data_IF_644310487647
#
_entry.id   IF_644310487647
#
_cell.length_a   1.000
_cell.length_b   1.000
_cell.length_c   1.000
_cell.angle_alpha   90.00
_cell.angle_beta   90.00
_cell.angle_gamma   90.00
#
_symmetry.space_group_name_H-M   'P 1'
#
loop_
_entity.id
_entity.type
_entity.pdbx_description
1 polymer ?
#
# COMPACT_ATOMS: atom_id res chain seq x y z
N UNK A 1 -24.61 -2.19 -96.03
CA UNK A 1 -25.21 -2.37 -94.99
C UNK A 1 -24.02 -2.65 -93.84
N UNK A 2 -24.17 -1.99 -92.98
CA UNK A 2 -23.53 -1.12 -92.01
C UNK A 2 -24.44 -1.43 -90.63
N UNK A 3 -23.67 -2.60 -89.88
CA UNK A 3 -24.29 -3.07 -88.53
C UNK A 3 -23.66 -1.71 -87.34
N UNK A 4 -24.49 -1.57 -86.73
CA UNK A 4 -24.63 -1.00 -85.60
C UNK A 4 -24.20 -1.52 -84.36
N UNK A 5 -23.42 -2.03 -84.03
CA UNK A 5 -23.19 -2.09 -82.13
C UNK A 5 -23.39 -1.18 -81.55
N UNK A 6 -24.25 -1.81 -80.39
CA UNK A 6 -24.45 -0.68 -79.15
C UNK A 6 -24.13 -1.65 -78.10
N UNK A 7 -23.52 -0.84 -77.73
CA UNK A 7 -22.66 -0.13 -76.45
C UNK A 7 -23.18 -0.19 -74.97
N UNK A 8 -23.54 -1.06 -73.82
CA UNK A 8 -24.36 -1.60 -73.10
C UNK A 8 -23.17 -1.02 -71.85
N UNK A 9 -23.24 0.04 -71.27
CA UNK A 9 -22.62 0.37 -70.32
C UNK A 9 -23.18 0.16 -68.63
N UNK A 10 -22.73 -1.03 -67.98
CA UNK A 10 -23.09 -1.42 -66.54
C UNK A 10 -22.47 -0.37 -65.86
N UNK A 11 -22.94 0.39 -65.09
CA UNK A 11 -22.65 1.31 -63.71
C UNK A 11 -23.14 0.09 -62.65
N UNK A 12 -21.69 -0.09 -62.43
CA UNK A 12 -21.25 -0.68 -60.64
C UNK A 12 -21.27 0.52 -59.63
N UNK A 13 -22.26 0.64 -59.43
CA UNK A 13 -22.72 1.33 -58.05
C UNK A 13 -22.45 0.52 -56.59
N UNK A 14 -21.21 1.08 -56.19
CA UNK A 14 -20.16 0.55 -54.59
C UNK A 14 -21.21 1.09 -53.91
N UNK A 15 -21.85 0.07 -52.92
CA UNK A 15 -22.30 1.01 -52.25
C UNK A 15 -21.30 0.67 -50.71
N UNK A 16 -20.61 1.99 -50.14
CA UNK A 16 -19.74 1.62 -48.93
C UNK A 16 -20.60 2.29 -47.84
N UNK A 17 -20.89 0.87 -47.37
CA UNK A 17 -20.79 0.68 -45.89
C UNK A 17 -19.90 1.29 -45.14
N UNK A 18 -20.10 2.02 -44.24
CA UNK A 18 -19.75 2.89 -43.51
C UNK A 18 -19.66 2.15 -42.19
N UNK A 19 -18.67 0.86 -41.28
CA UNK A 19 -18.61 0.74 -40.25
C UNK A 19 -18.31 1.94 -39.45
N UNK A 20 -19.52 2.36 -38.67
CA UNK A 20 -19.16 3.64 -37.75
C UNK A 20 -18.51 2.46 -36.35
N UNK A 21 -17.62 2.46 -35.83
CA UNK A 21 -16.58 1.86 -34.49
C UNK A 21 -17.48 2.77 -33.27
N UNK A 22 -18.54 2.73 -32.91
CA UNK A 22 -18.92 3.46 -31.29
C UNK A 22 -17.69 3.13 -30.92
N UNK A 23 -16.78 4.24 -30.74
CA UNK A 23 -16.33 4.14 -29.51
C UNK A 23 -16.83 4.45 -28.18
N UNK A 24 -17.07 2.98 -27.39
CA UNK A 24 -17.75 3.37 -26.05
C UNK A 24 -17.10 4.70 -25.44
N UNK A 25 -17.53 5.83 -24.47
CA UNK A 25 -17.00 6.76 -23.89
C UNK A 25 -16.39 6.25 -22.67
N UNK A 26 -14.76 6.10 -22.55
CA UNK A 26 -14.23 5.60 -21.51
C UNK A 26 -14.53 6.28 -20.36
N UNK A 27 -15.53 5.28 -19.67
CA UNK A 27 -16.02 5.66 -17.97
C UNK A 27 -14.81 6.00 -16.91
N UNK A 28 -14.94 7.15 -16.59
CA UNK A 28 -14.08 8.17 -16.07
C UNK A 28 -13.62 6.82 -14.87
N UNK A 29 -12.82 6.49 -14.50
CA UNK A 29 -12.30 5.60 -13.07
C UNK A 29 -12.77 6.14 -12.29
N UNK A 30 -13.51 5.74 -10.96
CA UNK A 30 -13.61 6.60 -9.60
C UNK A 30 -12.37 7.02 -9.23
N UNK A 31 -11.86 7.68 -8.66
CA UNK A 31 -10.56 8.25 -7.76
C UNK A 31 -10.57 8.49 -6.28
N UNK A 32 -10.18 8.52 -5.72
CA UNK A 32 -10.30 9.04 -3.59
C UNK A 32 -9.45 10.16 -3.94
N UNK A 33 -9.76 11.37 -3.34
CA UNK A 33 -8.87 12.40 -3.28
C UNK A 33 -8.34 12.11 -1.89
N UNK A 34 -7.51 12.18 -1.78
CA UNK A 34 -6.09 11.60 -0.76
C UNK A 34 -5.29 13.43 -0.15
N UNK A 35 -5.63 14.25 -0.75
CA UNK A 35 -5.25 15.49 -1.00
C UNK A 35 -4.70 16.05 0.79
N UNK A 36 -5.91 16.18 1.43
CA UNK A 36 -6.21 16.03 2.78
C UNK A 36 -4.74 14.94 3.67
N UNK A 37 -4.88 13.85 3.13
CA UNK A 37 -4.23 13.66 4.25
C UNK A 37 -2.59 13.24 3.26
N UNK A 38 -2.40 13.57 2.36
CA UNK A 38 -1.34 13.85 1.90
C UNK A 38 -0.44 14.79 2.07
N UNK A 39 -1.13 15.93 2.36
CA UNK A 39 -0.71 17.00 3.34
C UNK A 39 -0.25 17.01 4.71
N UNK A 40 -1.28 16.20 5.11
CA UNK A 40 -0.64 15.89 7.00
C UNK A 40 0.22 15.28 6.51
N UNK A 41 0.56 13.79 5.81
CA UNK A 41 1.69 13.52 5.16
C UNK A 41 3.07 13.96 5.16
N UNK A 42 2.79 14.94 4.49
CA UNK A 42 3.78 15.46 3.75
C UNK A 42 4.69 17.18 5.51
N UNK A 43 3.18 17.01 6.20
CA UNK A 43 4.10 18.17 7.41
C UNK A 43 4.33 17.26 8.25
N UNK A 44 4.42 16.35 8.68
CA UNK A 44 3.81 15.45 10.09
C UNK A 44 5.19 14.67 9.90
N UNK A 45 5.04 14.29 8.89
CA UNK A 45 6.21 12.57 8.28
C UNK A 45 7.69 13.07 7.95
N UNK A 46 8.38 12.84 8.80
CA UNK A 46 9.82 12.90 7.87
C UNK A 46 11.23 11.55 8.14
N UNK A 47 11.22 11.30 7.44
CA UNK A 47 11.84 9.50 7.71
C UNK A 47 11.73 8.57 8.69
N UNK A 48 10.23 8.52 7.89
CA UNK A 48 9.22 7.59 8.95
C UNK A 48 9.36 7.54 10.36
N UNK A 49 9.27 8.95 10.92
CA UNK A 49 9.08 9.30 12.17
C UNK A 49 7.82 10.20 11.88
N UNK A 50 6.79 9.78 12.88
CA UNK A 50 5.88 10.81 12.95
C UNK A 50 6.10 11.94 14.24
N UNK A 51 5.30 13.08 13.80
CA UNK A 51 5.02 14.15 14.58
C UNK A 51 3.82 14.20 15.06
N UNK A 52 3.41 12.81 16.26
CA UNK A 52 2.01 13.14 16.48
C UNK A 52 1.67 14.38 17.13
N UNK A 53 2.23 15.09 17.81
CA UNK A 53 1.51 16.18 18.55
C UNK A 53 1.08 16.97 17.29
N UNK A 54 2.36 17.62 15.92
CA UNK A 54 1.70 17.92 14.98
C UNK A 54 0.04 17.47 14.62
N UNK A 55 0.04 16.18 14.64
CA UNK A 55 -1.00 15.31 14.37
C UNK A 55 -2.32 15.66 14.93
N UNK A 56 -2.08 16.16 16.16
CA UNK A 56 -3.29 16.12 17.15
C UNK A 56 -3.48 17.93 17.08
N UNK A 57 -2.91 18.82 16.22
CA UNK A 57 -3.08 20.09 16.50
C UNK A 57 -3.84 20.44 15.26
N UNK A 58 -3.74 19.51 14.28
CA UNK A 58 -4.64 19.02 12.72
C UNK A 58 -5.55 17.84 12.53
N UNK A 59 -5.76 17.49 14.27
CA UNK A 59 -7.02 16.29 13.94
C UNK A 59 -8.03 16.53 13.53
N UNK A 60 -8.19 18.15 13.25
CA UNK A 60 -10.01 18.00 12.64
C UNK A 60 -9.57 17.72 11.13
N UNK A 61 -8.53 18.20 10.93
CA UNK A 61 -8.27 17.34 9.34
C UNK A 61 -8.10 15.91 8.91
N UNK A 62 -7.74 15.68 10.18
CA UNK A 62 -7.55 14.19 9.92
C UNK A 62 -9.07 13.27 9.67
N UNK A 63 -9.80 14.26 10.84
CA UNK A 63 -11.16 13.42 10.90
C UNK A 63 -11.77 13.43 9.73
N UNK A 64 -11.87 15.14 9.15
CA UNK A 64 -12.59 15.55 8.05
C UNK A 64 -12.50 14.59 6.44
N UNK A 65 -10.63 13.96 6.68
CA UNK A 65 -10.16 12.92 5.76
C UNK A 65 -11.09 11.64 6.20
N UNK A 66 -11.06 10.99 7.56
CA UNK A 66 -11.62 10.05 7.78
C UNK A 66 -12.63 10.16 7.29
N UNK A 67 -13.99 10.91 7.65
CA UNK A 67 -15.47 10.75 8.11
C UNK A 67 -15.37 11.00 5.93
N UNK A 68 -14.92 11.70 5.34
CA UNK A 68 -14.71 11.50 3.61
C UNK A 68 -14.50 9.94 3.26
N UNK A 69 -13.33 9.09 3.98
CA UNK A 69 -13.16 8.07 3.51
C UNK A 69 -14.60 7.30 3.65
N UNK A 70 -15.10 7.49 4.73
CA UNK A 70 -15.73 6.36 5.30
C UNK A 70 -16.91 5.83 4.61
N UNK A 71 -17.25 7.33 3.57
CA UNK A 71 -18.52 7.15 2.35
C UNK A 71 -18.31 6.84 1.14
N UNK A 72 -16.98 6.28 0.97
CA UNK A 72 -16.07 5.84 -0.17
C UNK A 72 -16.98 4.58 -0.08
N UNK A 73 -17.40 3.79 -1.32
CA UNK A 73 -17.76 2.45 -1.47
C UNK A 73 -16.58 1.75 -2.07
N UNK A 74 -15.76 0.85 -1.40
CA UNK A 74 -14.66 0.44 -2.28
C UNK A 74 -14.80 -0.46 -3.44
N UNK A 75 -15.72 -1.11 -3.64
CA UNK A 75 -16.30 -1.94 -4.62
C UNK A 75 -16.34 -1.09 -5.77
N UNK A 76 -16.53 0.29 -6.19
CA UNK A 76 -16.90 0.91 -7.04
C UNK A 76 -15.27 1.52 -7.69
N UNK A 77 -14.28 0.91 -6.45
CA UNK A 77 -12.97 1.16 -7.24
C UNK A 77 -12.33 0.76 -7.85
N UNK A 78 -11.31 1.06 -9.06
CA UNK A 78 -10.31 0.26 -9.72
C UNK A 78 -9.43 -0.57 -8.66
N UNK A 79 -8.77 -1.76 -8.72
CA UNK A 79 -7.90 -2.55 -8.39
C UNK A 79 -6.75 -1.97 -7.30
N UNK A 80 -6.36 -1.17 -8.35
CA UNK A 80 -4.85 -0.06 -7.54
C UNK A 80 -5.42 0.85 -6.84
N UNK A 81 -6.46 2.05 -6.83
CA UNK A 81 -7.29 2.81 -6.63
C UNK A 81 -7.66 2.26 -5.11
N UNK A 82 -8.28 0.86 -5.53
CA UNK A 82 -9.31 0.37 -4.57
C UNK A 82 -7.57 0.17 -3.31
N UNK A 83 -6.86 -0.27 -3.34
CA UNK A 83 -5.03 -0.93 -3.11
C UNK A 83 -5.16 0.57 -1.79
N UNK A 84 -4.71 1.25 -2.57
CA UNK A 84 -4.09 2.78 -2.34
C UNK A 84 -5.29 2.99 -1.26
N UNK A 85 -6.04 3.17 -1.47
CA UNK A 85 -7.60 3.57 -0.50
C UNK A 85 -7.71 2.87 0.34
N UNK A 86 -7.18 1.11 0.73
CA UNK A 86 -6.99 0.58 1.95
C UNK A 86 -5.68 0.68 2.82
N UNK A 87 -4.33 1.18 2.07
CA UNK A 87 -3.32 1.54 2.72
C UNK A 87 -3.83 2.36 3.78
N UNK A 88 -4.13 3.86 2.78
CA UNK A 88 -4.37 4.72 3.37
C UNK A 88 -5.40 4.91 4.41
N UNK A 89 -6.50 4.68 4.70
CA UNK A 89 -7.17 4.28 5.64
C UNK A 89 -6.77 3.40 6.70
N UNK A 90 -6.01 2.45 6.70
CA UNK A 90 -5.10 1.52 7.76
C UNK A 90 -4.59 3.16 8.15
N UNK A 91 -3.23 3.41 7.27
CA UNK A 91 -2.33 4.40 8.13
C UNK A 91 -3.21 5.88 8.63
N UNK A 92 -4.18 5.72 8.43
CA UNK A 92 -4.90 7.20 8.79
C UNK A 92 -5.79 6.91 10.06
N UNK A 93 -6.23 5.46 10.04
CA UNK A 93 -6.90 4.74 11.47
C UNK A 93 -5.91 4.95 12.72
N UNK A 94 -4.64 3.96 11.77
CA UNK A 94 -3.50 3.62 12.90
C UNK A 94 -2.92 5.36 13.68
N UNK A 95 -2.44 6.34 13.01
CA UNK A 95 -2.31 7.61 13.72
C UNK A 95 -3.67 7.72 14.51
N UNK A 96 -4.86 8.23 14.31
CA UNK A 96 -6.13 8.43 14.91
C UNK A 96 -6.58 7.70 16.41
N UNK A 97 -6.38 6.35 15.94
CA UNK A 97 -5.60 5.30 17.30
C UNK A 97 -4.83 5.82 18.56
N UNK A 98 -3.16 6.16 17.80
CA UNK A 98 -2.65 6.57 18.46
C UNK A 98 -2.83 7.87 19.49
N UNK A 99 -3.53 9.04 18.41
CA UNK A 99 -4.08 10.57 18.78
C UNK A 99 -4.58 10.42 20.00
N UNK A 100 -5.88 9.02 20.29
CA UNK A 100 -6.62 8.62 21.14
C UNK A 100 -6.26 8.42 22.69
N UNK A 101 -4.99 8.26 22.89
CA UNK A 101 -3.77 8.64 24.41
C UNK A 101 -2.99 9.41 24.00
N UNK A 102 -2.53 9.74 22.66
CA UNK A 102 -1.21 11.08 22.87
C UNK A 102 -1.37 12.22 23.58
N UNK A 103 -0.26 12.86 24.68
CA UNK A 103 1.05 11.86 24.89
C UNK A 103 1.11 10.74 25.51
N UNK A 104 0.25 10.47 26.62
CA UNK A 104 0.21 9.58 27.35
C UNK A 104 0.83 7.95 27.02
N UNK A 105 1.17 8.01 26.30
CA UNK A 105 1.28 6.82 25.18
C UNK A 105 2.88 6.34 24.56
N UNK A 106 3.50 5.26 24.80
CA UNK A 106 5.34 4.48 25.11
C UNK A 106 5.21 3.87 23.75
N UNK A 107 4.08 3.02 23.76
CA UNK A 107 3.54 1.96 22.60
C UNK A 107 2.52 1.84 22.10
N UNK A 108 2.14 1.51 20.76
CA UNK A 108 0.81 1.33 20.01
C UNK A 108 -0.21 -0.10 21.06
N UNK A 109 1.08 -0.77 21.62
CA UNK A 109 0.02 -1.75 22.46
C UNK A 109 0.06 -1.63 23.68
N UNK A 110 0.35 0.00 24.18
CA UNK A 110 -0.66 0.34 25.19
C UNK A 110 -1.93 0.71 25.31
N UNK A 111 -2.25 0.55 24.08
CA UNK A 111 -4.08 0.88 23.43
C UNK A 111 -4.72 -0.65 23.87
N UNK A 112 -4.24 -1.83 23.77
CA UNK A 112 -4.74 -2.81 24.08
C UNK A 112 -5.38 -2.83 25.75
N UNK A 113 -5.52 -4.48 25.89
CA UNK A 113 -6.14 -4.91 26.92
C UNK A 113 -5.07 -6.26 27.56
N UNK A 114 -5.52 -6.78 28.32
CA UNK A 114 -4.90 -8.03 28.42
C UNK A 114 -5.36 -9.94 27.41
N UNK A 115 -6.54 -9.46 27.37
CA UNK A 115 -7.07 -10.07 26.13
C UNK A 115 -7.35 -9.78 24.58
N UNK A 116 -7.04 -8.30 24.26
CA UNK A 116 -7.16 -7.57 22.54
C UNK A 116 -6.21 -6.76 22.47
N UNK A 117 -5.35 -7.26 21.56
CA UNK A 117 -5.18 -6.43 20.46
C UNK A 117 -5.39 -5.25 20.22
N UNK A 118 -4.42 -3.86 20.29
CA UNK A 118 -5.36 -2.74 19.51
C UNK A 118 -6.01 -2.61 18.15
N UNK A 119 -4.99 -3.20 17.68
CA UNK A 119 -5.86 -3.74 16.19
C UNK A 119 -7.34 -4.78 16.08
N UNK A 120 -7.70 -5.28 17.35
CA UNK A 120 -8.75 -5.28 16.92
C UNK A 120 -10.07 -4.37 17.71
N UNK A 121 -9.58 -3.15 17.96
CA UNK A 121 -10.29 -2.08 17.95
C UNK A 121 -11.49 -1.89 17.11
N UNK A 122 -13.02 -1.93 16.99
CA UNK A 122 -13.93 -1.39 16.28
C UNK A 122 -13.94 -0.10 16.29
N UNK A 123 -13.24 0.25 15.36
CA UNK A 123 -12.79 1.66 15.43
C UNK A 123 -13.06 2.51 13.57
N UNK A 124 -12.83 1.70 12.88
CA UNK A 124 -12.41 1.94 11.42
C UNK A 124 -14.05 2.02 10.60
N UNK A 125 -14.12 3.61 10.17
CA UNK A 125 -15.94 3.53 9.22
C UNK A 125 -15.15 3.06 8.12
N UNK A 126 -15.96 2.58 7.54
CA UNK A 126 -15.85 1.77 6.38
C UNK A 126 -17.61 1.41 5.57
N UNK A 127 -17.68 2.51 4.84
CA UNK A 127 -18.66 2.52 3.98
C UNK A 127 -19.99 1.78 4.88
N UNK A 128 -20.68 2.51 6.06
CA UNK A 128 -21.86 2.24 7.04
C UNK A 128 -21.26 1.12 8.02
N UNK A 129 -20.56 0.61 7.85
CA UNK A 129 -20.06 -0.26 8.73
C UNK A 129 -18.65 -0.21 9.84
N UNK A 130 -18.79 -0.23 11.04
CA UNK A 130 -17.37 0.05 11.95
C UNK A 130 -16.38 -1.53 12.05
N UNK A 131 -15.62 -1.51 11.59
CA UNK A 131 -14.43 -2.37 11.45
C UNK A 131 -12.99 -2.40 12.04
N UNK A 132 -12.20 -3.40 12.09
CA UNK A 132 -11.19 -3.53 12.66
C UNK A 132 -9.49 -3.23 12.20
N UNK A 133 -9.10 -2.69 12.30
CA UNK A 133 -7.40 -2.65 11.85
C UNK A 133 -7.08 -3.87 11.05
N UNK A 134 -6.97 -4.73 12.44
CA UNK A 134 -6.42 -6.31 11.87
C UNK A 134 -7.68 -6.73 10.52
N UNK A 135 -9.57 -6.23 10.75
CA UNK A 135 -9.90 -6.90 9.81
C UNK A 135 -9.47 -6.25 7.80
N UNK A 136 -8.95 -5.06 8.22
CA UNK A 136 -7.94 -4.56 6.86
C UNK A 136 -7.33 -5.57 6.25
N UNK A 137 -6.10 -5.17 7.19
CA UNK A 137 -5.14 -5.92 6.76
C UNK A 137 -5.03 -7.39 6.75
N UNK A 138 -5.94 -8.32 7.20
CA UNK A 138 -5.92 -9.97 7.67
C UNK A 138 -6.86 -10.44 6.43
N UNK A 139 -7.82 -9.42 6.18
CA UNK A 139 -9.44 -10.09 6.06
C UNK A 139 -9.63 -9.32 4.03
N UNK A 140 -8.51 -8.71 4.40
CA UNK A 140 -8.92 -7.67 2.57
C UNK A 140 -7.43 -7.22 1.95
N UNK A 141 -6.57 -6.48 2.57
CA UNK A 141 -5.40 -6.32 2.00
C UNK A 141 -4.75 -7.19 1.92
N UNK A 142 -4.43 -8.17 2.92
CA UNK A 142 -4.06 -9.44 2.03
C UNK A 142 -4.09 -10.48 1.64
N UNK A 143 -5.06 -10.81 1.58
CA UNK A 143 -6.04 -11.96 0.78
C UNK A 143 -6.24 -11.53 -0.49
N UNK A 144 -6.85 -10.35 -1.01
CA UNK A 144 -7.63 -9.63 -2.14
C UNK A 144 -6.98 -9.00 -3.09
N UNK A 145 -5.77 -8.64 -2.56
CA UNK A 145 -4.42 -8.10 -3.37
C UNK A 145 -3.52 -9.10 -3.75
N UNK A 146 -3.44 -9.82 -2.68
CA UNK A 146 -1.89 -10.73 -3.00
C UNK A 146 -0.46 -10.42 -3.18
N UNK A 147 -0.25 -8.87 -2.40
CA UNK A 147 0.62 -8.28 -2.86
C UNK A 147 1.54 -8.02 -1.86
N UNK A 148 2.86 -8.83 -1.27
CA UNK A 148 3.60 -8.89 0.18
C UNK A 148 4.02 -7.11 0.42
N UNK A 149 4.32 -6.54 -0.78
CA UNK A 149 4.82 -5.36 -0.37
C UNK A 149 3.94 -4.52 0.49
N UNK A 150 2.79 -4.58 0.90
CA UNK A 150 1.59 -4.15 1.43
C UNK A 150 2.69 -3.67 2.87
N UNK A 151 3.33 -5.14 2.85
CA UNK A 151 3.79 -5.36 4.38
C UNK A 151 4.89 -4.00 4.59
N UNK A 152 5.42 -3.16 3.47
CA UNK A 152 5.94 -2.17 3.79
C UNK A 152 5.03 -0.89 3.42
N UNK A 153 4.00 -0.81 2.99
CA UNK A 153 3.13 0.31 2.77
C UNK A 153 1.89 0.38 4.41
N UNK A 154 1.91 -0.37 4.95
CA UNK A 154 0.81 -0.12 6.31
C UNK A 154 1.75 0.08 7.66
N UNK A 155 1.34 0.67 8.58
CA UNK A 155 2.72 1.30 9.26
C UNK A 155 1.71 0.73 11.22
N UNK A 156 2.32 0.04 11.71
CA UNK A 156 1.80 -0.56 12.73
C UNK A 156 1.82 0.77 14.04
N UNK A 157 2.59 2.30 13.47
CA UNK A 157 2.87 3.30 14.71
C UNK A 157 4.47 2.72 15.87
N UNK A 158 5.17 1.56 15.56
CA UNK A 158 5.98 1.20 16.22
C UNK A 158 7.75 1.58 15.45
N UNK A 159 8.85 1.66 15.95
CA UNK A 159 9.87 1.87 15.44
C UNK A 159 10.62 0.89 14.44
N UNK A 160 10.30 -0.55 15.07
CA UNK A 160 10.53 -1.27 14.31
C UNK A 160 9.71 -1.80 13.06
N UNK A 161 8.69 -0.95 12.53
CA UNK A 161 7.58 -0.86 11.85
C UNK A 161 8.35 -0.25 10.40
N UNK A 162 8.18 -0.93 9.16
CA UNK A 162 8.21 -0.23 7.91
C UNK A 162 8.25 1.48 7.98
N UNK A 163 9.00 2.08 7.54
CA UNK A 163 8.54 3.45 7.52
C UNK A 163 7.21 4.04 7.02
N UNK A 164 6.47 5.31 7.83
CA UNK A 164 5.24 5.58 7.52
C UNK A 164 5.46 6.49 6.33
N UNK A 165 5.47 6.40 5.17
CA UNK A 165 5.81 7.05 3.86
C UNK A 165 5.25 8.60 4.17
N UNK A 166 5.86 9.84 4.11
CA UNK A 166 5.39 11.07 3.60
C UNK A 166 4.25 11.57 2.54
N UNK A 167 4.04 10.75 1.90
CA UNK A 167 2.91 10.93 0.65
C UNK A 167 1.68 9.69 1.21
N UNK A 168 0.82 10.35 0.46
CA UNK A 168 -0.74 9.46 0.46
C UNK A 168 -0.30 8.31 -1.09
N UNK A 169 -1.21 7.08 -0.20
CA UNK A 169 -0.66 6.13 -1.63
C UNK A 169 -1.87 6.69 -3.02
N UNK A 170 -1.64 6.69 -3.86
CA UNK A 170 -2.49 6.53 -5.28
C UNK A 170 -2.69 5.61 -6.37
N UNK A 171 -3.69 5.48 -6.49
CA UNK A 171 -3.97 3.87 -7.74
C UNK A 171 -3.23 4.32 -8.87
N UNK A 172 -2.81 5.75 -9.52
CA UNK A 172 -2.06 5.83 -10.49
C UNK A 172 -0.13 5.47 -9.99
N UNK A 173 0.14 5.86 -9.02
CA UNK A 173 1.17 5.82 -8.50
C UNK A 173 2.21 4.72 -7.95
N UNK A 174 0.62 3.79 -7.29
CA UNK A 174 0.83 2.39 -6.25
C UNK A 174 2.25 1.65 -6.65
N UNK A 175 2.63 0.97 -7.75
CA UNK A 175 3.26 -0.04 -7.98
C UNK A 175 4.87 0.57 -7.72
N UNK A 176 4.74 1.81 -7.94
CA UNK A 176 6.14 2.65 -8.18
C UNK A 176 5.83 2.87 -6.40
N UNK A 177 5.14 3.25 -5.74
CA UNK A 177 5.39 3.64 -3.97
C UNK A 177 5.31 2.40 -3.33
N UNK A 178 4.18 1.58 -3.47
CA UNK A 178 5.52 0.27 -2.97
C UNK A 178 6.20 -0.79 -3.05
N UNK A 179 7.09 -0.01 -4.35
CA UNK A 179 8.16 -0.73 -4.65
C UNK A 179 9.36 0.40 -3.86
N UNK A 180 8.95 1.56 -3.73
CA UNK A 180 10.40 2.19 -3.33
C UNK A 180 10.13 2.36 -1.74
N UNK A 181 8.86 1.81 -0.67
CA UNK A 181 8.10 1.30 0.43
C UNK A 181 9.29 -0.14 0.47
N UNK A 182 9.26 -1.33 -0.25
CA UNK A 182 9.67 -2.50 -0.08
C UNK A 182 11.29 -2.18 -0.45
N UNK A 183 11.72 -1.26 -1.20
CA UNK A 183 13.46 -1.33 -1.14
C UNK A 183 13.92 -0.52 -0.36
N UNK A 184 13.17 0.45 0.62
CA UNK A 184 13.79 1.77 1.51
C UNK A 184 14.00 0.75 2.90
N UNK A 185 12.80 -0.34 3.05
CA UNK A 185 12.46 -1.55 4.18
C UNK A 185 14.01 -2.44 4.05
N UNK A 186 14.12 -2.69 2.92
CA UNK A 186 14.79 -3.82 2.93
C UNK A 186 16.00 -3.86 2.98
N UNK A 187 16.69 -2.35 2.21
CA UNK A 187 17.94 -1.84 2.35
C UNK A 187 18.34 -1.30 3.68
N UNK A 188 17.45 -0.89 4.84
CA UNK A 188 17.87 -0.21 6.32
C UNK A 188 18.60 -1.32 6.54
N UNK A 189 19.84 -1.12 7.04
CA UNK A 189 20.88 -1.57 7.67
C UNK A 189 20.50 -1.61 9.25
N UNK A 190 19.37 -1.07 9.75
CA UNK A 190 18.87 -1.36 10.81
C UNK A 190 18.17 -2.71 11.67
N UNK A 191 17.06 -2.97 9.95
CA UNK A 191 15.97 -3.83 10.04
C UNK A 191 16.90 -4.80 9.56
N UNK A 192 17.45 -4.96 8.71
CA UNK A 192 18.29 -5.99 7.41
C UNK A 192 19.44 -6.05 7.65
N UNK A 193 20.73 -6.78 7.28
CA UNK A 193 21.19 -6.96 7.54
C UNK A 193 21.96 -8.21 7.08
N UNK A 194 23.52 -8.85 6.58
CA UNK A 194 24.35 -10.04 6.42
C UNK A 194 25.55 -9.45 7.42
N UNK A 195 25.45 -10.78 8.38
CA UNK A 195 27.25 -10.88 9.10
C UNK A 195 27.36 -12.19 9.04
N UNK A 196 28.76 -11.98 8.37
CA UNK A 196 29.28 -13.46 7.63
C UNK A 196 28.10 -14.16 6.94
N UNK A 197 27.65 -15.23 6.89
CA UNK A 197 26.71 -15.96 7.06
C UNK A 197 25.40 -16.23 7.07
N UNK A 198 25.23 -15.06 8.13
CA UNK A 198 23.92 -15.10 8.55
C UNK A 198 22.98 -13.98 8.08
N UNK A 199 22.03 -14.12 7.47
CA UNK A 199 21.13 -12.81 7.61
C UNK A 199 20.33 -12.64 8.61
N UNK A 200 20.36 -11.27 9.04
CA UNK A 200 19.37 -11.03 9.85
C UNK A 200 18.49 -9.76 9.32
N UNK A 201 17.40 -10.67 9.87
CA UNK A 201 16.08 -10.17 8.95
C UNK A 201 14.77 -9.19 9.95
N UNK A 202 14.02 -8.37 9.86
CA UNK A 202 13.30 -8.39 10.55
C UNK A 202 12.08 -8.98 11.00
N UNK A 203 11.38 -8.71 12.28
CA UNK A 203 10.31 -9.81 12.29
C UNK A 203 9.22 -10.41 11.52
N UNK A 204 8.66 -8.66 10.73
CA UNK A 204 7.49 -9.15 9.95
C UNK A 204 8.27 -10.46 9.12
N UNK A 205 8.96 -10.32 8.36
CA UNK A 205 9.38 -11.29 7.54
C UNK A 205 9.44 -12.85 8.06
N UNK A 206 9.57 -12.99 9.45
CA UNK A 206 8.96 -14.24 10.26
C UNK A 206 7.15 -14.20 10.62
N UNK A 207 6.46 -13.48 10.71
CA UNK A 207 5.18 -13.01 10.90
C UNK A 207 3.97 -13.77 9.43
N UNK A 208 4.46 -12.79 8.13
CA UNK A 208 4.22 -12.97 7.15
C UNK A 208 4.65 -14.08 6.10
N UNK A 209 5.74 -14.48 6.04
CA UNK A 209 6.46 -15.03 5.65
C UNK A 209 6.07 -15.92 4.48
N UNK A 210 4.57 -16.42 4.61
CA UNK A 210 3.84 -17.06 3.99
C UNK A 210 3.29 -15.91 2.62
N UNK A 211 3.51 -14.80 2.67
CA UNK A 211 3.15 -13.85 2.07
C UNK A 211 4.50 -13.49 0.87
N UNK A 212 5.24 -14.10 1.50
CA UNK A 212 6.57 -13.72 0.46
C UNK A 212 7.22 -14.82 -0.50
N UNK A 213 5.88 -14.43 -1.65
CA UNK A 213 6.80 -15.53 -2.27
C UNK A 213 7.47 -15.50 -3.14
N UNK A 214 8.61 -16.17 -3.97
CA UNK A 214 8.36 -18.06 -3.66
C UNK A 214 9.35 -18.31 -2.34
N UNK A 215 9.95 -17.62 -2.16
CA UNK A 215 10.72 -17.34 -0.61
C UNK A 215 10.94 -15.93 -0.01
N UNK A 216 11.31 -16.03 1.21
CA UNK A 216 11.40 -14.16 1.84
C UNK A 216 13.13 -14.18 1.51
N UNK A 217 13.79 -15.27 1.29
CA UNK A 217 15.08 -14.54 0.71
C UNK A 217 15.10 -14.16 -0.79
N UNK A 218 14.31 -14.93 -1.34
CA UNK A 218 14.03 -14.19 -3.03
C UNK A 218 13.45 -13.20 -2.91
N UNK A 219 12.55 -12.86 -2.09
CA UNK A 219 11.49 -11.62 -1.86
C UNK A 219 12.71 -10.70 -1.72
N UNK A 220 13.60 -11.07 -0.58
CA UNK A 220 14.96 -9.69 -0.52
C UNK A 220 15.46 -9.90 -1.06
N UNK A 221 16.17 -10.46 -2.40
CA UNK A 221 17.09 -10.63 -3.31
C UNK A 221 16.54 -9.58 -4.33
N UNK A 222 15.19 -9.37 -4.54
CA UNK A 222 14.13 -8.60 -5.60
C UNK A 222 15.21 -7.35 -4.74
N UNK A 223 14.60 -6.40 -4.22
CA UNK A 223 14.54 -5.16 -3.46
C UNK A 223 16.10 -5.27 -2.69
N UNK A 224 17.01 -6.43 -2.88
CA UNK A 224 18.40 -5.31 -2.13
C UNK A 224 19.37 -5.14 -2.72
N UNK A 225 20.21 -4.31 -2.40
CA UNK A 225 20.83 -3.31 -3.35
C UNK A 225 22.71 -3.56 -2.78
N UNK A 226 23.59 -3.36 -3.50
CA UNK A 226 24.95 -2.57 -3.14
C UNK A 226 25.80 -3.99 -2.94
N UNK A 227 26.27 -3.63 -1.51
CA UNK A 227 27.20 -4.69 -0.94
C UNK A 227 26.12 -5.86 -0.39
N UNK A 228 25.02 -5.56 0.50
CA UNK A 228 23.94 -5.94 0.44
C UNK A 228 23.54 -7.32 -0.24
N UNK A 229 22.82 -6.68 -1.54
CA UNK A 229 22.90 -8.11 -2.00
C UNK A 229 23.78 -8.48 -3.01
N UNK A 230 24.53 -8.10 -3.21
CA UNK A 230 26.05 -9.11 -3.62
C UNK A 230 26.36 -10.58 -2.76
N UNK A 231 26.73 -9.86 -1.07
CA UNK A 231 27.12 -10.75 -0.27
C UNK A 231 25.45 -11.97 -0.46
N UNK A 232 24.39 -12.15 -0.29
CA UNK A 232 23.48 -12.36 0.01
C UNK A 232 23.33 -13.33 -1.37
N UNK A 233 23.99 -12.89 -2.47
CA UNK A 233 23.45 -13.69 -3.74
C UNK A 233 25.40 -14.73 -3.23
N UNK A 234 25.79 -14.07 -2.97
CA UNK A 234 27.39 -15.23 -2.80
C UNK A 234 27.62 -16.17 -1.31
N UNK A 235 26.47 -15.98 -0.67
CA UNK A 235 26.25 -16.81 0.35
C UNK A 235 25.08 -17.78 0.11
N UNK A 236 24.26 -17.72 -0.91
CA UNK A 236 22.61 -17.51 -0.79
C UNK A 236 22.57 -19.14 -0.77
N UNK A 237 23.28 -19.99 -0.83
CA UNK A 237 23.18 -21.82 -0.79
C UNK A 237 23.26 -22.68 0.87
N UNK A 238 23.98 -21.53 1.41
CA UNK A 238 24.63 -21.74 2.87
C UNK A 238 24.14 -20.56 4.06
N UNK A 239 23.25 -19.81 3.27
CA UNK A 239 22.41 -18.47 4.78
C UNK A 239 21.79 -19.04 5.47
N UNK A 240 22.27 -18.86 6.65
CA UNK A 240 20.97 -18.72 8.16
C UNK A 240 20.41 -17.76 8.17
N UNK A 241 19.32 -17.34 8.19
CA UNK A 241 17.96 -16.58 8.67
C UNK A 241 17.79 -16.46 10.14
N UNK A 242 18.32 -15.23 10.65
CA UNK A 242 17.70 -15.18 11.84
C UNK A 242 16.77 -14.52 11.67
N UNK A 243 16.08 -13.81 13.00
CA UNK A 243 15.15 -12.80 12.99
C UNK A 243 15.49 -11.51 14.07
N UNK A 244 15.30 -10.14 14.03
CA UNK A 244 15.73 -9.16 14.76
C UNK A 244 14.38 -9.40 16.13
N UNK A 245 14.59 -9.04 17.22
CA UNK A 245 14.17 -8.39 18.35
C UNK A 245 13.46 -6.93 17.86
N UNK A 246 11.94 -7.03 17.89
CA UNK A 246 11.19 -6.18 17.59
C UNK A 246 11.11 -4.70 18.63
N UNK A 247 11.02 -3.96 18.49
CA UNK A 247 10.83 -2.50 19.04
C UNK A 247 9.64 -1.82 18.77
N UNK A 248 8.94 -1.91 20.00
CA UNK A 248 7.63 -1.42 20.25
C UNK A 248 6.92 -0.51 20.50
N UNK A 249 8.08 0.74 20.83
CA UNK A 249 8.43 1.55 21.53
C UNK A 249 7.85 2.48 19.97
N UNK A 250 6.94 3.48 19.82
CA UNK A 250 6.24 4.76 19.62
C UNK A 250 7.36 5.30 18.08
N UNK A 251 6.81 5.57 17.02
CA UNK A 251 7.86 5.96 16.02
C UNK A 251 7.33 7.26 16.01
N UNK A 252 7.56 7.59 17.27
CA UNK A 252 7.31 9.40 17.38
C UNK A 252 8.47 10.13 17.17
N UNK A 253 8.47 11.32 17.18
CA UNK A 253 9.86 12.43 17.56
C UNK A 253 9.87 12.29 18.93
#
# INVERSE_FOLDING_TARGET
>A
MATKRRIVIMAVTAAFVGCLLGVAPATASMTVDHSIFDRLLARHVSNGVVDYKGFQQDEKQLDAYLAMLSKVDPDKLERNERFAFYINLYNAWTIKLVLSRYPDLHSIKDLGSWFKSPWQKKIVQLNGQVVTLDHIEHDILRPQFKDARVHFAINCASKSCPPLMARAYTGADLDQQLDRAARAFINDGHNNYLKGRTLYLSRIFKWFGEDFKPSVLDFVLKYAQGDFARGLREHRADLKIEYLEYDWSLNSR
#
